data_IF_334763940741
#
_entry.id   IF_334763940741
#
_cell.length_a   1.000
_cell.length_b   1.000
_cell.length_c   1.000
_cell.angle_alpha   90.00
_cell.angle_beta   90.00
_cell.angle_gamma   90.00
#
_symmetry.space_group_name_H-M   'P 1'
#
loop_
_entity.id
_entity.type
_entity.pdbx_description
1 polymer ?
#
# COMPACT_ATOMS: atom_id res chain seq x y z
N UNK A 1 3.93 -13.24 -1.18
CA UNK A 1 5.14 -13.57 -0.64
C UNK A 1 5.08 -13.36 0.85
N UNK A 2 6.00 -14.33 1.56
CA UNK A 2 5.63 -14.16 3.13
C UNK A 2 6.16 -13.15 3.27
N UNK A 3 5.90 -12.33 4.30
CA UNK A 3 7.08 -10.84 4.99
C UNK A 3 8.41 -12.01 5.65
N UNK A 4 9.24 -11.46 5.18
CA UNK A 4 10.75 -12.10 5.68
C UNK A 4 11.37 -11.14 6.91
N UNK A 5 10.14 -10.84 7.53
CA UNK A 5 10.56 -10.02 8.74
C UNK A 5 10.24 -10.67 10.01
N UNK A 6 11.15 -11.36 10.56
CA UNK A 6 11.18 -11.50 12.05
C UNK A 6 10.71 -10.46 12.79
N UNK A 7 9.51 -10.29 13.36
CA UNK A 7 8.83 -9.17 14.31
C UNK A 7 8.33 -10.72 15.74
N UNK A 8 8.78 -11.86 15.65
CA UNK A 8 8.14 -12.89 16.36
C UNK A 8 9.06 -11.91 18.07
N UNK A 9 8.86 -12.27 19.69
CA UNK A 9 9.68 -12.45 20.49
C UNK A 9 10.83 -13.27 20.65
N UNK A 10 11.10 -13.96 19.59
CA UNK A 10 12.50 -14.21 19.34
C UNK A 10 13.69 -13.74 18.27
N UNK A 11 13.08 -12.57 17.82
CA UNK A 11 13.63 -11.29 16.78
C UNK A 11 14.75 -10.73 17.23
N UNK A 12 16.19 -10.55 16.67
CA UNK A 12 17.31 -10.34 16.90
C UNK A 12 16.98 -9.16 17.90
N UNK A 13 17.71 -8.72 18.48
CA UNK A 13 18.00 -7.67 19.55
C UNK A 13 18.63 -6.33 18.74
N UNK A 14 18.51 -5.01 19.11
CA UNK A 14 19.41 -4.14 18.60
C UNK A 14 19.63 -3.38 21.09
N UNK A 15 20.91 -3.29 20.94
CA UNK A 15 21.57 -2.15 22.08
C UNK A 15 21.87 -1.33 21.68
N UNK A 16 21.39 -0.53 22.42
CA UNK A 16 22.06 1.17 22.53
C UNK A 16 22.91 1.20 23.18
N UNK A 17 23.62 2.59 22.82
CA UNK A 17 24.75 2.93 24.33
C UNK A 17 24.59 2.76 25.98
N UNK A 18 23.19 3.20 26.09
CA UNK A 18 22.67 3.31 27.22
C UNK A 18 22.34 1.60 27.69
N UNK A 19 22.67 0.48 26.79
CA UNK A 19 22.34 -0.62 27.37
C UNK A 19 20.86 -1.25 27.66
N UNK A 20 20.07 0.02 26.51
CA UNK A 20 19.02 -0.34 26.07
C UNK A 20 18.32 -1.24 25.46
N UNK A 21 17.45 -2.39 25.11
CA UNK A 21 17.68 -3.53 24.28
C UNK A 21 16.18 -3.30 23.52
N UNK A 22 16.35 -3.63 22.27
CA UNK A 22 14.93 -3.77 21.60
C UNK A 22 14.95 -4.49 20.72
N UNK A 23 13.83 -5.46 19.79
CA UNK A 23 13.96 -5.65 18.97
C UNK A 23 14.47 -5.66 17.60
N UNK A 24 14.82 -5.72 16.80
CA UNK A 24 15.56 -5.65 15.48
C UNK A 24 14.34 -5.26 14.33
N UNK A 25 14.18 -4.10 13.61
CA UNK A 25 13.50 -4.08 12.73
C UNK A 25 14.28 -3.38 11.23
N UNK A 26 14.30 -4.62 10.46
CA UNK A 26 15.20 -4.32 9.58
C UNK A 26 14.47 -3.65 8.13
N UNK A 27 13.63 -3.03 8.23
CA UNK A 27 12.76 -2.55 7.20
C UNK A 27 12.36 -1.26 7.53
N UNK A 28 12.39 -0.12 6.85
CA UNK A 28 11.88 1.32 7.26
C UNK A 28 10.66 2.03 7.10
N UNK A 29 9.20 1.46 7.49
CA UNK A 29 8.32 2.01 7.67
C UNK A 29 8.53 3.75 8.01
N UNK A 30 9.93 4.19 8.77
CA UNK A 30 9.76 5.56 8.82
C UNK A 30 10.31 6.46 7.62
N UNK A 31 10.27 5.70 6.92
CA UNK A 31 10.86 6.26 4.98
C UNK A 31 9.72 6.89 4.28
N UNK A 32 8.42 5.92 4.64
CA UNK A 32 7.49 5.77 4.14
C UNK A 32 6.87 7.45 3.68
N UNK A 33 6.31 7.78 2.69
CA UNK A 33 6.05 9.30 2.15
C UNK A 33 4.42 9.35 3.41
N UNK A 34 4.33 9.80 4.10
CA UNK A 34 3.21 9.93 4.99
C UNK A 34 2.41 10.58 4.26
N UNK A 35 2.50 11.68 3.88
CA UNK A 35 1.19 12.45 3.01
C UNK A 35 0.54 11.53 1.76
N UNK A 36 1.72 10.88 1.36
CA UNK A 36 0.88 9.92 -0.05
C UNK A 36 0.01 8.78 0.33
N UNK A 37 0.40 8.36 1.86
CA UNK A 37 0.08 7.58 2.43
C UNK A 37 -1.63 8.01 3.28
N UNK A 38 -1.67 9.30 3.44
CA UNK A 38 -2.79 10.01 3.69
C UNK A 38 -3.78 9.90 2.94
N UNK A 39 -3.16 9.98 1.54
CA UNK A 39 -4.02 10.12 0.37
C UNK A 39 -4.67 9.05 -0.38
N UNK A 40 -3.81 7.94 -0.21
CA UNK A 40 -4.27 6.75 0.03
C UNK A 40 -5.30 6.31 0.56
N UNK A 41 -5.24 6.34 1.94
CA UNK A 41 -5.97 6.12 2.93
C UNK A 41 -7.60 6.77 2.61
N UNK A 42 -7.63 8.10 2.21
CA UNK A 42 -8.83 8.89 1.79
C UNK A 42 -9.42 8.06 0.48
N UNK A 43 -8.63 7.89 -0.56
CA UNK A 43 -9.45 6.77 -1.62
C UNK A 43 -9.97 5.39 -1.34
N UNK A 44 -9.15 4.83 -0.15
CA UNK A 44 -9.65 3.82 0.17
C UNK A 44 -10.73 3.79 1.13
N UNK A 45 -11.07 5.01 2.15
CA UNK A 45 -12.33 5.88 2.92
C UNK A 45 -13.30 5.62 2.24
N UNK A 46 -13.31 6.84 0.87
CA UNK A 46 -14.36 6.87 -0.14
C UNK A 46 -15.03 5.66 -1.05
N UNK A 47 -14.07 4.78 -1.07
CA UNK A 47 -14.12 3.56 -1.64
C UNK A 47 -15.25 2.40 -0.86
N UNK A 48 -14.77 2.22 0.14
CA UNK A 48 -15.39 1.63 1.53
C UNK A 48 -16.65 2.45 1.80
N UNK A 49 -16.99 3.86 1.76
CA UNK A 49 -18.39 4.19 1.99
C UNK A 49 -19.46 3.72 0.65
N UNK A 50 -18.57 4.00 -0.73
CA UNK A 50 -19.36 3.64 -1.90
C UNK A 50 -19.83 2.03 -2.35
N UNK A 51 -18.69 1.40 -1.88
CA UNK A 51 -18.90 0.35 -2.48
C UNK A 51 -18.80 -0.71 -1.48
N UNK A 52 -18.69 -0.73 -0.40
CA UNK A 52 -18.28 -1.24 1.14
C UNK A 52 -16.83 -1.79 1.36
N UNK A 53 -16.56 -2.33 2.85
CA UNK A 53 -15.21 -2.50 3.14
C UNK A 53 -14.32 -3.95 2.34
N UNK A 54 -13.41 -3.55 1.56
CA UNK A 54 -12.59 -4.77 1.57
C UNK A 54 -13.21 -4.98 -0.35
N UNK A 55 -14.16 -4.42 -1.01
CA UNK A 55 -14.86 -4.93 -2.23
C UNK A 55 -13.80 -4.66 -3.20
N UNK A 56 -12.62 -3.93 -3.55
CA UNK A 56 -11.32 -4.11 -4.04
C UNK A 56 -10.89 -5.26 -4.30
N UNK A 57 -10.85 -6.20 -3.46
CA UNK A 57 -10.24 -7.22 -3.08
C UNK A 57 -10.78 -8.60 -3.90
N UNK A 58 -12.24 -8.20 -4.77
CA UNK A 58 -12.72 -8.84 -5.43
C UNK A 58 -12.43 -8.19 -7.14
N UNK A 59 -11.23 -7.58 -6.93
CA UNK A 59 -11.13 -6.87 -8.32
C UNK A 59 -9.66 -7.82 -8.72
N UNK A 60 -9.13 -8.26 -9.79
CA UNK A 60 -8.35 -8.65 -10.70
C UNK A 60 -7.16 -8.03 -10.51
N UNK A 61 -5.98 -8.03 -10.50
CA UNK A 61 -4.60 -7.59 -10.31
C UNK A 61 -4.72 -6.91 -12.14
N UNK A 62 -5.19 -7.26 -13.17
CA UNK A 62 -4.79 -6.64 -14.67
C UNK A 62 -5.68 -5.59 -14.10
N UNK A 63 -6.66 -5.67 -13.81
CA UNK A 63 -7.81 -4.50 -13.67
C UNK A 63 -7.41 -3.59 -12.62
N UNK A 64 -6.64 -3.78 -11.92
CA UNK A 64 -6.01 -2.53 -10.88
C UNK A 64 -4.97 -1.98 -11.56
N UNK A 65 -4.23 -2.94 -12.06
CA UNK A 65 -2.99 -2.89 -13.39
C UNK A 65 -3.59 -1.28 -14.19
N UNK A 66 -4.51 -1.70 -15.23
CA UNK A 66 -4.86 -1.08 -15.72
C UNK A 66 -5.90 0.48 -15.12
N UNK A 67 -6.47 0.47 -14.73
CA UNK A 67 -6.79 1.29 -13.78
C UNK A 67 -6.37 2.30 -13.18
N UNK A 68 -4.76 2.05 -13.05
CA UNK A 68 -3.55 2.74 -12.25
C UNK A 68 -2.97 3.35 -13.72
N UNK A 69 -2.65 2.53 -14.83
CA UNK A 69 -2.41 3.37 -15.91
C UNK A 69 -3.40 4.56 -16.70
N UNK A 70 -4.43 4.33 -16.29
CA UNK A 70 -5.96 5.25 -16.71
C UNK A 70 -5.13 6.72 -15.89
N UNK A 71 -5.28 6.52 -14.80
CA UNK A 71 -4.75 7.50 -13.81
C UNK A 71 -3.31 8.13 -13.94
N UNK A 72 -2.41 7.20 -14.12
CA UNK A 72 -1.12 7.94 -14.47
C UNK A 72 -0.91 9.12 -15.55
N UNK A 73 -1.81 8.21 -16.93
CA UNK A 73 -2.06 8.86 -18.30
C UNK A 73 -2.86 10.46 -17.99
N UNK A 74 -4.20 10.27 -17.34
CA UNK A 74 -4.58 11.10 -16.97
C UNK A 74 -4.02 12.62 -16.35
N UNK A 75 -3.41 12.37 -15.81
CA UNK A 75 -2.26 13.09 -15.19
C UNK A 75 -1.23 13.29 -15.62
N UNK A 76 -0.84 12.68 -16.55
CA UNK A 76 -0.07 13.25 -17.84
C UNK A 76 -0.40 13.68 -19.06
N UNK A 77 -1.40 14.15 -18.88
CA UNK A 77 -2.49 15.01 -20.07
C UNK A 77 -2.74 16.32 -19.23
N UNK A 78 -2.78 16.20 -18.16
CA UNK A 78 -2.58 17.30 -17.40
C UNK A 78 -4.31 17.28 -16.70
N UNK A 79 -5.01 16.72 -16.85
CA UNK A 79 -6.59 16.44 -16.04
C UNK A 79 -6.08 16.59 -14.48
N UNK A 80 -6.91 17.36 -14.02
CA UNK A 80 -6.64 17.93 -12.77
C UNK A 80 -8.25 17.61 -12.02
N UNK A 81 -9.09 16.80 -12.64
CA UNK A 81 -10.71 16.63 -12.01
C UNK A 81 -10.77 15.02 -10.58
N UNK A 82 -9.36 15.15 -10.38
CA UNK A 82 -9.23 14.20 -9.10
C UNK A 82 -7.42 14.02 -8.89
N UNK A 83 -7.42 13.71 -7.52
CA UNK A 83 -5.87 13.05 -7.62
C UNK A 83 -5.47 12.02 -8.39
N UNK A 84 -5.51 12.20 -9.15
CA UNK A 84 -4.67 10.85 -9.88
C UNK A 84 -3.38 10.50 -9.65
N UNK A 85 -2.68 10.65 -8.85
CA UNK A 85 -1.41 9.89 -8.62
C UNK A 85 -1.68 9.54 -7.18
N UNK A 86 -2.59 9.87 -6.60
CA UNK A 86 -3.21 9.10 -5.52
C UNK A 86 -3.97 8.33 -5.49
N UNK A 87 -4.64 7.93 -6.80
CA UNK A 87 -5.26 6.95 -7.06
C UNK A 87 -4.48 6.11 -7.43
N UNK A 88 -3.97 5.92 -8.66
CA UNK A 88 -2.78 5.46 -9.49
C UNK A 88 -1.62 4.73 -8.28
N UNK A 89 -1.50 5.22 -7.03
CA UNK A 89 -0.57 4.65 -6.43
C UNK A 89 -1.43 3.72 -5.34
N UNK A 90 -2.84 3.90 -5.14
CA UNK A 90 -3.76 3.39 -4.55
C UNK A 90 -3.46 1.58 -5.09
N UNK A 91 -4.03 1.90 -6.84
CA UNK A 91 -4.44 0.70 -7.98
C UNK A 91 -3.25 -0.09 -7.69
N UNK A 92 -1.92 0.36 -7.86
CA UNK A 92 -0.80 -0.23 -8.00
C UNK A 92 -0.56 -1.04 -6.75
N UNK A 93 -0.68 -0.69 -5.19
CA UNK A 93 -1.17 -1.29 -3.57
C UNK A 93 -1.76 -2.65 -4.16
N UNK A 94 -3.00 -2.35 -4.55
CA UNK A 94 -4.32 -3.03 -4.56
C UNK A 94 -3.22 -4.16 -5.54
N UNK A 95 -2.68 -3.97 -6.29
CA UNK A 95 -2.79 -5.10 -7.35
C UNK A 95 -1.58 -5.92 -7.32
N UNK A 96 -0.55 -5.03 -6.42
CA UNK A 96 0.62 -5.93 -5.74
C UNK A 96 -0.41 -6.73 -4.63
N UNK A 97 -0.74 -6.54 -3.67
CA UNK A 97 -1.42 -7.41 -3.05
C UNK A 97 -2.22 -8.47 -3.12
N UNK A 98 -2.91 -8.43 -4.44
CA UNK A 98 -3.92 -9.00 -5.27
C UNK A 98 -2.69 -10.32 -6.05
N UNK A 99 -1.45 -9.71 -6.21
CA UNK A 99 -0.51 -10.87 -7.23
C UNK A 99 0.15 -11.53 -5.81
N UNK A 100 0.25 -10.50 -4.45
CA UNK A 100 0.92 -11.48 -3.58
C UNK A 100 -0.12 -12.54 -3.06
N UNK A 101 -0.97 -12.32 -2.29
CA UNK A 101 -2.06 -13.17 -2.02
C UNK A 101 -2.79 -14.36 -2.85
N UNK A 102 -3.30 -13.62 -4.01
CA UNK A 102 -3.60 -14.84 -5.06
C UNK A 102 -5.24 -14.99 -5.05
N UNK A 103 -5.93 -14.41 -3.86
CA UNK A 103 -7.46 -14.17 -3.65
C UNK A 103 -8.19 -13.83 -5.38
N UNK A 104 -7.93 -14.28 -5.91
CA UNK A 104 -8.46 -14.52 -7.15
C UNK A 104 -8.94 -16.02 -7.31
N UNK A 105 -9.97 -16.55 -6.44
CA UNK A 105 -11.00 -17.35 -6.94
C UNK A 105 -12.19 -17.09 -7.87
#
# INVERSE_FOLDING_TARGET
>A
MPIDVDLSPNAPITENEQGRKQSAIDVRFDLLPAHSLFAIAGVLHRGALKYGEGNWKGIATDDHLNHALTHVFAYLAGDTQDDHLGHAACRMLMAHEMALTGEVE
#
